data_IF_060606321760
#
_entry.id   IF_060606321760
#
_cell.length_a   1.000
_cell.length_b   1.000
_cell.length_c   1.000
_cell.angle_alpha   90.00
_cell.angle_beta   90.00
_cell.angle_gamma   90.00
#
_symmetry.space_group_name_H-M   'P 1'
#
loop_
_entity.id
_entity.type
_entity.pdbx_description
1 polymer ?
#
# COMPACT_ATOMS: atom_id res chain seq x y z
N UNK A 1 -12.36 -11.45 -41.87
CA UNK A 1 -12.53 -12.10 -40.35
C UNK A 1 -12.01 -10.97 -39.63
N UNK A 2 -13.16 -10.24 -39.02
CA UNK A 2 -12.48 -9.11 -37.94
C UNK A 2 -12.41 -9.79 -36.64
N UNK A 3 -11.34 -9.70 -35.94
CA UNK A 3 -10.75 -10.58 -34.84
C UNK A 3 -11.18 -9.16 -33.85
N UNK A 4 -12.50 -9.86 -33.55
CA UNK A 4 -13.16 -8.73 -32.47
C UNK A 4 -12.56 -8.92 -30.67
N UNK A 5 -11.63 -8.21 -30.28
CA UNK A 5 -11.16 -8.00 -29.30
C UNK A 5 -12.64 -8.58 -27.97
N UNK A 6 -12.77 -10.00 -27.62
CA UNK A 6 -13.70 -10.59 -26.48
C UNK A 6 -14.20 -9.44 -24.94
N UNK A 7 -14.82 -8.80 -25.38
CA UNK A 7 -15.13 -7.91 -24.57
C UNK A 7 -15.42 -8.76 -22.47
N UNK A 8 -16.03 -10.01 -23.11
CA UNK A 8 -15.73 -10.62 -22.01
C UNK A 8 -14.73 -11.22 -21.49
N UNK A 9 -13.72 -11.50 -22.45
CA UNK A 9 -12.78 -12.28 -21.68
C UNK A 9 -11.80 -10.38 -21.17
N UNK A 10 -12.22 -9.23 -21.57
CA UNK A 10 -11.67 -7.89 -20.75
C UNK A 10 -12.09 -7.90 -19.63
N UNK A 11 -13.37 -8.13 -19.25
CA UNK A 11 -14.29 -8.03 -18.08
C UNK A 11 -13.37 -9.23 -17.05
N UNK A 12 -13.48 -10.29 -17.28
CA UNK A 12 -13.00 -11.19 -17.03
C UNK A 12 -11.60 -10.97 -16.10
N UNK A 13 -10.53 -10.67 -16.77
CA UNK A 13 -9.35 -10.15 -16.83
C UNK A 13 -8.89 -9.52 -15.90
N UNK A 14 -9.78 -7.83 -16.41
CA UNK A 14 -10.09 -6.92 -15.40
C UNK A 14 -10.68 -7.49 -13.85
N UNK A 15 -11.52 -8.47 -13.51
CA UNK A 15 -11.72 -8.98 -12.26
C UNK A 15 -10.96 -9.62 -11.77
N UNK A 16 -10.10 -10.49 -12.30
CA UNK A 16 -8.79 -11.23 -11.62
C UNK A 16 -7.74 -10.15 -11.56
N UNK A 17 -7.59 -9.52 -12.10
CA UNK A 17 -6.55 -8.15 -11.68
C UNK A 17 -6.86 -7.25 -10.50
N UNK A 18 -7.70 -7.19 -10.21
CA UNK A 18 -8.33 -6.21 -9.07
C UNK A 18 -8.00 -7.43 -7.81
N UNK A 19 -8.17 -8.56 -8.09
CA UNK A 19 -8.18 -9.44 -6.82
C UNK A 19 -6.49 -9.87 -6.48
N UNK A 20 -6.18 -9.82 -7.57
CA UNK A 20 -4.45 -10.29 -7.70
C UNK A 20 -3.78 -8.32 -6.93
N UNK A 21 -3.99 -7.71 -7.42
CA UNK A 21 -3.44 -6.47 -7.10
C UNK A 21 -4.02 -6.23 -5.83
N UNK A 22 -5.01 -6.63 -5.35
CA UNK A 22 -5.59 -6.42 -3.61
C UNK A 22 -4.68 -7.06 -2.56
N UNK A 23 -5.24 -8.47 -3.46
CA UNK A 23 -4.23 -9.61 -1.82
C UNK A 23 -3.17 -9.56 -2.21
N UNK A 24 -2.56 -9.58 -3.17
CA UNK A 24 -1.04 -9.59 -3.85
C UNK A 24 -0.57 -8.05 -3.11
N UNK A 25 -1.26 -6.99 -2.76
CA UNK A 25 -0.27 -5.49 -2.02
C UNK A 25 -0.13 -5.84 -1.11
N UNK A 26 -2.03 -6.59 0.21
CA UNK A 26 -1.89 -7.21 1.19
C UNK A 26 -0.35 -8.15 1.53
N UNK A 27 -0.97 -9.06 0.77
CA UNK A 27 0.57 -10.11 1.55
C UNK A 27 2.28 -9.61 1.29
N UNK A 28 2.51 -8.54 0.19
CA UNK A 28 3.60 -7.98 0.29
C UNK A 28 3.67 -7.21 1.61
N UNK A 29 2.39 -6.63 2.43
CA UNK A 29 2.59 -5.43 3.27
C UNK A 29 2.37 -6.31 4.52
N UNK A 30 1.72 -7.69 4.47
CA UNK A 30 1.97 -8.44 5.63
C UNK A 30 3.52 -9.27 5.58
N UNK A 31 3.82 -9.76 4.58
CA UNK A 31 5.51 -10.29 4.51
C UNK A 31 6.53 -9.55 5.24
N UNK A 32 6.29 -8.08 4.31
CA UNK A 32 7.48 -7.57 4.85
C UNK A 32 7.88 -6.89 6.41
N UNK A 33 6.31 -6.42 7.07
CA UNK A 33 6.42 -6.33 8.20
C UNK A 33 6.43 -7.33 9.09
N UNK A 34 6.28 -8.70 8.57
CA UNK A 34 6.53 -9.77 9.56
C UNK A 34 8.69 -9.74 9.94
N UNK A 35 9.02 -9.18 8.12
CA UNK A 35 10.37 -9.57 8.05
C UNK A 35 10.85 -8.36 9.09
N UNK A 36 10.63 -7.23 8.83
CA UNK A 36 10.80 -6.20 9.83
C UNK A 36 10.87 -6.23 11.45
N UNK A 37 10.36 -7.64 12.01
CA UNK A 37 10.90 -8.35 13.40
C UNK A 37 11.81 -9.11 13.31
N UNK A 38 13.29 -8.94 12.52
CA UNK A 38 14.19 -9.43 12.71
C UNK A 38 15.55 -8.40 12.07
N UNK A 39 17.17 -8.92 12.46
CA UNK A 39 18.06 -7.79 12.99
C UNK A 39 18.39 -7.68 11.41
N UNK A 40 18.13 -8.17 10.63
CA UNK A 40 18.50 -8.75 9.05
C UNK A 40 17.78 -7.09 8.31
N UNK A 41 16.72 -7.14 8.50
CA UNK A 41 15.40 -6.00 8.11
C UNK A 41 15.98 -5.09 8.49
N UNK A 42 15.93 -4.91 9.95
CA UNK A 42 16.26 -3.70 10.71
C UNK A 42 17.70 -3.21 10.40
N UNK A 43 18.76 -3.64 9.92
CA UNK A 43 20.18 -3.03 9.68
C UNK A 43 20.09 -2.94 7.49
N UNK A 44 19.30 -3.71 6.98
CA UNK A 44 18.73 -3.26 5.87
C UNK A 44 18.23 -2.17 5.96
N UNK A 45 16.94 -1.86 6.05
CA UNK A 45 16.36 -0.42 6.37
C UNK A 45 16.79 0.81 6.76
N UNK A 46 17.88 0.43 7.66
CA UNK A 46 18.50 1.57 8.63
C UNK A 46 18.88 3.01 7.70
N UNK A 47 19.81 2.47 6.24
CA UNK A 47 20.32 3.55 5.87
C UNK A 47 19.10 4.28 5.24
N UNK A 48 17.87 4.11 4.68
CA UNK A 48 16.89 5.15 4.11
C UNK A 48 16.43 5.97 5.37
N UNK A 49 15.89 5.30 6.73
CA UNK A 49 15.56 5.64 7.71
C UNK A 49 16.12 6.44 8.06
N UNK A 50 17.84 6.82 8.15
CA UNK A 50 18.63 7.79 8.62
C UNK A 50 18.55 9.34 7.80
N UNK A 51 18.57 8.96 6.20
CA UNK A 51 18.88 9.89 5.38
C UNK A 51 17.22 10.56 5.37
N UNK A 52 16.18 10.48 6.03
CA UNK A 52 15.04 10.47 5.71
C UNK A 52 14.68 11.52 6.77
N UNK A 53 13.97 13.07 6.21
CA UNK A 53 13.64 13.88 7.33
C UNK A 53 12.38 13.51 7.89
N UNK A 54 11.47 12.91 6.87
CA UNK A 54 10.37 12.30 7.80
C UNK A 54 10.28 11.45 8.79
N UNK A 55 10.79 10.33 8.54
CA UNK A 55 11.05 9.31 9.74
C UNK A 55 12.74 9.02 10.34
N UNK A 56 13.34 10.23 10.21
CA UNK A 56 14.79 9.94 10.45
C UNK A 56 15.15 9.84 12.31
N UNK A 57 14.12 10.61 13.05
CA UNK A 57 13.65 10.74 14.38
C UNK A 57 13.61 9.51 14.55
N UNK A 58 12.94 8.50 13.97
CA UNK A 58 12.92 7.30 14.99
C UNK A 58 14.20 6.99 15.41
N UNK A 59 14.92 6.63 14.73
CA UNK A 59 16.13 6.16 15.02
C UNK A 59 16.83 6.76 16.86
N UNK A 60 16.58 8.21 16.60
CA UNK A 60 16.72 8.70 17.92
C UNK A 60 16.05 8.30 19.10
N UNK A 61 14.49 8.37 18.98
CA UNK A 61 13.97 7.68 19.79
C UNK A 61 13.59 6.20 20.51
N UNK A 62 13.51 5.07 19.32
CA UNK A 62 13.27 3.88 19.38
C UNK A 62 14.55 2.89 18.90
N UNK A 63 15.84 3.49 18.34
CA UNK A 63 17.06 3.06 18.37
C UNK A 63 16.59 2.09 16.81
N UNK A 64 17.86 1.81 16.06
CA UNK A 64 17.30 0.84 14.72
C UNK A 64 16.57 -0.10 14.85
N UNK A 65 16.61 -1.10 15.55
CA UNK A 65 15.44 -1.79 15.52
C UNK A 65 14.21 -1.52 16.20
N UNK A 66 14.03 -1.17 17.38
CA UNK A 66 12.66 -0.59 17.79
C UNK A 66 12.15 0.27 16.60
N UNK A 67 12.48 1.23 15.65
CA UNK A 67 12.16 1.65 14.22
C UNK A 67 11.65 0.61 13.00
N UNK A 68 12.36 -0.49 13.04
CA UNK A 68 11.91 -1.46 12.60
C UNK A 68 11.06 -1.77 12.80
N UNK A 69 10.75 -2.65 14.27
CA UNK A 69 9.16 -3.17 14.96
C UNK A 69 7.99 -1.91 14.41
N UNK A 70 8.54 -0.89 14.60
CA UNK A 70 6.84 0.19 14.27
C UNK A 70 6.75 -0.05 13.32
N UNK A 71 7.48 0.03 12.17
CA UNK A 71 7.06 0.08 10.55
C UNK A 71 6.27 -1.14 10.51
N UNK A 72 7.06 -2.52 11.19
CA UNK A 72 6.66 -3.76 10.72
C UNK A 72 5.01 -3.96 11.49
N UNK A 73 4.77 -3.64 12.31
CA UNK A 73 3.61 -3.24 13.12
C UNK A 73 2.51 -2.79 11.50
N UNK A 74 2.93 -1.44 11.55
CA UNK A 74 2.11 -0.34 10.27
C UNK A 74 1.71 -1.40 9.54
N UNK A 75 3.08 -1.99 8.71
CA UNK A 75 3.31 -2.89 7.24
C UNK A 75 1.81 -3.67 7.52
N UNK A 76 2.19 -4.75 8.79
CA UNK A 76 1.22 -5.80 9.16
C UNK A 76 -0.22 -5.23 9.00
N UNK A 77 -0.65 -4.01 9.39
CA UNK A 77 -1.96 -3.48 10.12
C UNK A 77 -2.54 -2.66 9.02
N UNK A 78 -1.94 -2.28 7.60
CA UNK A 78 -2.03 -2.29 6.09
C UNK A 78 -2.60 -3.69 5.74
N UNK A 79 -1.73 -4.35 5.54
CA UNK A 79 -1.95 -5.21 4.91
C UNK A 79 -3.44 -6.28 5.25
N UNK A 80 -3.30 -6.44 6.27
CA UNK A 80 -4.40 -6.07 6.95
C UNK A 80 -5.79 -6.11 6.68
N UNK A 81 -5.96 -4.46 6.69
CA UNK A 81 -7.02 -3.84 6.31
C UNK A 81 -7.45 -3.72 4.39
N UNK A 82 -6.54 -3.98 3.61
CA UNK A 82 -6.43 -3.57 2.66
C UNK A 82 -7.61 -5.30 2.27
N UNK A 83 -6.83 -6.50 3.07
CA UNK A 83 -7.37 -7.76 2.76
C UNK A 83 -8.75 -7.86 3.31
N UNK A 84 -9.64 -7.03 4.40
CA UNK A 84 -10.84 -7.34 4.82
C UNK A 84 -11.82 -6.61 3.81
N UNK A 85 -11.77 -5.93 2.84
CA UNK A 85 -11.87 -4.90 1.80
C UNK A 85 -13.44 -5.82 1.69
N UNK A 86 -13.36 -7.16 1.27
CA UNK A 86 -14.89 -7.68 1.51
C UNK A 86 -15.83 -7.69 1.98
N UNK A 87 -15.35 -7.52 3.10
CA UNK A 87 -16.22 -7.22 4.35
C UNK A 87 -16.31 -6.36 5.05
N UNK A 88 -15.37 -5.33 5.18
CA UNK A 88 -15.45 -3.83 6.04
C UNK A 88 -14.24 -2.69 4.90
N UNK A 89 -15.59 -2.12 3.69
CA UNK A 89 -14.54 -1.45 2.50
C UNK A 89 -13.91 -0.37 3.33
N UNK A 90 -15.18 -0.07 4.61
CA UNK A 90 -14.47 1.54 5.51
C UNK A 90 -13.07 1.09 6.22
N UNK A 91 -12.68 -0.28 6.35
CA UNK A 91 -11.41 -0.24 7.23
C UNK A 91 -10.33 -0.42 5.92
N UNK A 92 -11.08 -0.78 4.60
CA UNK A 92 -9.78 -1.23 3.68
C UNK A 92 -9.72 0.48 3.06
N UNK A 93 -10.37 1.55 3.29
CA UNK A 93 -10.18 3.01 2.99
C UNK A 93 -8.78 3.31 3.82
N UNK A 94 -8.76 2.85 4.95
CA UNK A 94 -7.66 3.11 6.20
C UNK A 94 -6.25 2.94 5.34
N UNK A 95 -6.57 1.06 5.22
CA UNK A 95 -5.56 0.11 4.42
C UNK A 95 -5.40 0.91 3.22
N UNK A 96 -5.63 1.58 2.22
CA UNK A 96 -5.62 2.22 1.23
C UNK A 96 -4.40 3.22 1.55
N UNK A 97 -5.20 4.07 2.41
CA UNK A 97 -4.46 5.41 2.82
C UNK A 97 -3.06 4.98 3.44
N UNK A 98 -3.30 3.82 4.65
CA UNK A 98 -1.76 3.96 4.83
C UNK A 98 -0.78 3.69 3.93
N UNK A 99 -1.41 2.78 2.66
CA UNK A 99 -0.06 2.42 1.75
C UNK A 99 0.06 3.44 0.74
N UNK A 100 -0.61 4.15 0.55
CA UNK A 100 -0.41 5.45 0.04
C UNK A 100 0.89 5.98 0.45
N UNK A 101 0.73 6.14 1.96
CA UNK A 101 1.45 7.31 2.44
C UNK A 101 2.86 6.45 2.85
N UNK A 102 2.46 5.16 2.85
CA UNK A 102 3.83 4.23 2.99
C UNK A 102 4.87 4.41 1.62
N UNK A 103 4.16 4.02 0.30
CA UNK A 103 5.21 4.61 -0.24
C UNK A 103 5.28 5.40 -0.93
N UNK A 104 4.63 6.95 -0.39
CA UNK A 104 5.05 8.46 -0.87
C UNK A 104 6.17 8.16 -0.02
N UNK A 105 6.31 7.96 1.18
CA UNK A 105 7.83 7.87 2.12
C UNK A 105 8.52 7.35 1.66
N UNK A 106 8.64 5.76 1.22
CA UNK A 106 9.53 5.21 0.42
C UNK A 106 10.01 6.18 -0.93
N UNK A 107 9.10 6.07 -1.45
CA UNK A 107 9.56 6.88 -2.90
C UNK A 107 10.40 8.55 -2.37
N UNK A 108 9.83 8.95 -1.02
CA UNK A 108 10.75 10.28 -0.73
C UNK A 108 12.15 10.03 -0.51
N UNK A 109 12.75 8.23 0.06
CA UNK A 109 14.15 7.69 -0.26
C UNK A 109 14.98 8.05 -0.99
N UNK A 110 14.27 7.85 -2.71
CA UNK A 110 14.89 8.37 -3.85
C UNK A 110 15.81 9.88 -3.60
N UNK A 111 15.31 10.97 -3.19
CA UNK A 111 15.36 12.10 -3.43
C UNK A 111 16.36 12.18 -1.96
N UNK A 112 16.71 11.07 -1.19
CA UNK A 112 17.21 11.50 0.70
C UNK A 112 18.44 10.60 0.65
N UNK A 113 18.07 9.02 0.25
CA UNK A 113 18.96 8.07 0.17
C UNK A 113 20.43 8.64 -0.92
N UNK A 114 21.65 8.62 -0.43
CA UNK A 114 22.75 8.61 -1.14
C UNK A 114 22.62 6.91 -2.05
N UNK A 115 23.12 6.40 -3.07
CA UNK A 115 23.42 5.01 -3.67
C UNK A 115 22.29 5.09 -4.81
N UNK A 116 21.42 5.65 -4.92
CA UNK A 116 20.48 6.17 -5.80
C UNK A 116 21.48 5.77 -7.07
N UNK A 117 22.24 6.80 -7.36
CA UNK A 117 22.60 6.81 -8.95
C UNK A 117 24.02 5.86 -9.00
N UNK A 118 23.76 4.63 -9.94
CA UNK A 118 24.98 3.90 -10.55
C UNK A 118 26.15 4.84 -10.74
N UNK A 119 27.12 3.99 -10.76
CA UNK A 119 28.78 4.56 -10.77
C UNK A 119 28.91 5.27 -12.38
N UNK A 120 27.79 5.28 -13.13
CA UNK A 120 28.09 5.83 -14.49
C UNK A 120 27.44 7.24 -13.97
N UNK A 121 26.28 7.61 -13.01
CA UNK A 121 25.82 8.20 -12.93
C UNK A 121 24.31 8.63 -13.30
N UNK A 122 23.45 9.84 -13.26
CA UNK A 122 22.08 9.68 -13.36
C UNK A 122 22.08 10.11 -14.99
N UNK A 123 21.22 9.40 -15.37
CA UNK A 123 19.86 8.48 -15.27
C UNK A 123 20.23 7.05 -14.81
N UNK A 124 21.26 6.38 -14.68
CA UNK A 124 21.39 5.27 -14.20
C UNK A 124 21.40 5.07 -13.40
N UNK A 125 20.49 4.40 -12.77
CA UNK A 125 19.57 4.00 -11.25
C UNK A 125 20.78 2.41 -10.66
N UNK A 126 20.97 2.67 -9.27
CA UNK A 126 21.70 1.40 -8.68
C UNK A 126 20.88 0.47 -8.62
N UNK A 127 21.68 -1.21 -8.53
CA UNK A 127 20.85 -2.42 -8.24
C UNK A 127 20.15 -2.56 -7.34
N UNK A 128 20.74 -2.25 -5.66
CA UNK A 128 20.10 -2.31 -4.39
C UNK A 128 19.20 -1.14 -4.00
N UNK A 129 19.42 0.17 -4.65
CA UNK A 129 19.20 0.80 -3.91
C UNK A 129 17.95 1.72 -4.68
N UNK A 130 18.13 2.25 -6.23
CA UNK A 130 17.28 2.55 -6.92
C UNK A 130 16.45 1.95 -7.63
N UNK A 131 16.79 0.60 -8.07
CA UNK A 131 15.66 -0.05 -8.52
C UNK A 131 14.82 -0.51 -7.56
N UNK A 132 15.03 -1.13 -6.31
CA UNK A 132 14.35 -1.54 -4.69
C UNK A 132 13.18 -0.10 -4.81
N UNK A 133 13.42 1.10 -4.94
CA UNK A 133 12.77 2.29 -4.61
C UNK A 133 11.96 2.55 -5.91
N UNK A 134 12.39 2.36 -6.83
CA UNK A 134 11.48 2.57 -8.52
C UNK A 134 10.08 1.67 -8.17
N UNK A 135 10.29 0.43 -8.56
CA UNK A 135 9.39 -0.65 -8.01
C UNK A 135 8.19 0.16 -7.19
N UNK A 136 8.47 0.66 -5.73
CA UNK A 136 7.41 1.47 -5.16
C UNK A 136 6.26 2.29 -6.06
N UNK A 137 6.82 2.99 -6.90
CA UNK A 137 6.15 4.10 -7.71
C UNK A 137 4.77 3.09 -8.57
N UNK A 138 4.80 1.97 -9.08
CA UNK A 138 3.73 0.94 -9.22
C UNK A 138 2.46 0.58 -8.23
N UNK A 139 3.46 0.20 -7.00
CA UNK A 139 2.71 -0.32 -5.69
C UNK A 139 1.71 0.90 -5.67
N UNK A 140 2.68 2.17 -5.30
CA UNK A 140 1.90 3.62 -4.94
C UNK A 140 0.26 4.01 -5.90
N UNK A 141 0.31 3.71 -7.35
CA UNK A 141 -0.65 3.18 -8.49
C UNK A 141 -1.55 1.84 -7.64
N UNK A 142 -1.71 1.09 -7.60
CA UNK A 142 -1.60 0.51 -7.17
C UNK A 142 -2.94 0.66 -5.51
N UNK A 143 -2.31 1.11 -4.79
CA UNK A 143 -2.27 1.77 -3.41
C UNK A 143 -3.75 3.03 -3.91
N UNK A 144 -3.13 3.86 -4.15
CA UNK A 144 -4.10 5.04 -4.98
C UNK A 144 -5.34 4.40 -5.66
N UNK A 145 -5.39 3.22 -6.24
CA UNK A 145 -6.74 2.34 -7.35
C UNK A 145 -7.49 1.87 -6.03
N UNK A 146 -6.90 1.29 -5.16
CA UNK A 146 -7.77 0.20 -3.91
C UNK A 146 -8.01 1.40 -2.95
N UNK A 147 -7.78 2.55 -3.00
CA UNK A 147 -8.11 3.69 -1.45
C UNK A 147 -9.37 4.03 -2.58
N UNK A 148 -9.54 4.33 -3.84
CA UNK A 148 -10.56 4.95 -4.81
C UNK A 148 -11.76 3.73 -4.61
N UNK A 149 -11.25 2.69 -5.07
CA UNK A 149 -12.37 1.24 -4.76
C UNK A 149 -12.82 0.96 -3.33
N UNK A 150 -12.23 1.20 -2.56
CA UNK A 150 -12.61 1.09 -1.21
C UNK A 150 -13.94 2.21 -0.99
N UNK A 151 -13.16 3.42 -0.84
CA UNK A 151 -13.96 4.73 -0.89
C UNK A 151 -15.41 4.78 -1.68
N UNK A 152 -15.66 3.90 -2.68
CA UNK A 152 -16.62 3.60 -3.79
C UNK A 152 -17.36 2.51 -3.44
N UNK A 153 -17.05 1.73 -2.52
CA UNK A 153 -17.93 0.19 -2.31
C UNK A 153 -18.22 0.80 -0.55
N UNK A 154 -17.56 1.96 -0.14
CA UNK A 154 -17.80 2.64 1.18
C UNK A 154 -19.28 3.02 1.52
N UNK A 155 -18.70 4.11 0.38
CA UNK A 155 -20.25 4.99 -0.09
C UNK A 155 -21.24 4.44 -0.19
N UNK A 156 -21.40 3.52 -1.07
CA UNK A 156 -22.81 2.77 -2.03
C UNK A 156 -23.36 2.21 -0.75
N UNK A 157 -22.35 1.18 0.25
CA UNK A 157 -23.04 0.80 1.69
C UNK A 157 -23.72 1.43 2.76
N UNK A 158 -22.96 2.84 2.67
CA UNK A 158 -23.63 4.04 3.28
C UNK A 158 -25.19 4.27 2.99
N UNK A 159 -25.44 4.45 1.23
CA UNK A 159 -26.65 4.76 0.71
C UNK A 159 -27.29 4.30 1.01
N UNK A 160 -27.23 2.97 0.91
CA UNK A 160 -28.42 1.44 1.30
C UNK A 160 -28.45 1.69 2.67
N UNK A 161 -28.31 1.34 3.45
CA UNK A 161 -28.21 1.20 5.10
C UNK A 161 -29.13 3.17 5.42
N UNK A 162 -28.66 3.66 4.98
CA UNK A 162 -29.78 4.84 4.90
C UNK A 162 -30.96 4.68 4.39
N UNK A 163 -30.97 4.12 3.04
CA UNK A 163 -32.34 4.03 2.61
C UNK A 163 -33.19 2.87 3.56
N UNK A 164 -32.52 2.17 4.14
CA UNK A 164 -32.98 0.80 4.81
C UNK A 164 -33.81 1.40 6.22
N UNK A 165 -32.81 2.37 6.79
CA UNK A 165 -33.24 2.66 8.02
C UNK A 165 -34.39 4.29 7.87
N UNK A 166 -34.67 4.47 6.52
CA UNK A 166 -35.90 5.65 6.57
C UNK A 166 -37.21 4.67 6.18
N UNK A 167 -37.25 3.50 5.73
CA UNK A 167 -38.05 2.93 5.10
C UNK A 167 -38.49 1.93 6.19
N UNK A 168 -37.95 1.94 7.17
CA UNK A 168 -37.97 1.06 8.82
C UNK A 168 -38.87 1.91 9.64
N UNK A 169 -38.29 3.45 9.58
CA UNK A 169 -39.23 4.14 10.30
C UNK A 169 -40.24 4.77 9.90
N UNK A 170 -40.42 4.86 8.10
CA UNK A 170 -42.02 5.07 7.54
C UNK A 170 -42.94 3.95 8.01
N UNK A 171 -42.66 2.70 8.00
CA UNK A 171 -43.57 1.48 8.43
C UNK A 171 -43.95 1.51 10.56
N UNK A 172 -42.98 2.21 10.96
CA UNK A 172 -43.47 2.37 12.26
C UNK A 172 -43.58 3.69 12.76
N UNK A 173 -44.61 4.31 12.00
CA UNK A 173 -44.47 5.86 12.61
C UNK A 173 -46.38 5.17 11.81
#
# INVERSE_FOLDING_TARGET
MSGGWDEASGAWILRVGRIVIRYGLALIFVWYGCMKFTSYEATGIAPFIANSPLVGWWHSLLGIQGASYMLGVIEIATGILLAVYTVAPRAAVMGGAMAVLTYLITLSFFLTTPGVAAPMGFPAISVDVGQFLLKDLGLLGASIWLLGEALGAAADRESVRRTRRSDHRRRTA
#
